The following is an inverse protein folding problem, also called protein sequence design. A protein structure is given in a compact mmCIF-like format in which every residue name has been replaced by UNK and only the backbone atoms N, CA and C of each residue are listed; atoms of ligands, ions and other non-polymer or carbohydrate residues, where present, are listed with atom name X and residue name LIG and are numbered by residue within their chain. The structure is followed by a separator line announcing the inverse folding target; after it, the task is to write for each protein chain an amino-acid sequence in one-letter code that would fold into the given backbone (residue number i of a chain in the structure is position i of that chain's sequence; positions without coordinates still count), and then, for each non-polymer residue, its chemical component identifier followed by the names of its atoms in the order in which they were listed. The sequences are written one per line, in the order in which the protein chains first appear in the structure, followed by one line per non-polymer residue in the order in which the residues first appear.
data_IF_238422276219
#
_entry.id   IF_238422276219
#
_cell.length_a   1.000
_cell.length_b   1.000
_cell.length_c   1.000
_cell.angle_alpha   90.00
_cell.angle_beta   90.00
_cell.angle_gamma   90.00
#
_symmetry.space_group_name_H-M   'P 1'
#
loop_
_entity.id
_entity.type
_entity.pdbx_description
1 polymer ?
#
# COMPACT_ATOMS: atom_id res chain seq x y z
N UNK A 1 31.22 -15.33 12.19
CA UNK A 1 31.34 -15.10 11.07
C UNK A 1 30.72 -16.37 10.56
N UNK A 2 31.13 -17.66 10.73
CA UNK A 2 30.68 -18.76 9.80
C UNK A 2 28.98 -19.32 9.44
N UNK A 3 28.30 -18.66 10.95
CA UNK A 3 26.82 -18.71 10.82
C UNK A 3 26.43 -18.03 9.71
N UNK A 4 26.60 -16.48 9.62
CA UNK A 4 25.91 -15.84 8.89
C UNK A 4 26.02 -16.33 7.05
N UNK A 5 26.89 -16.40 7.14
CA UNK A 5 27.26 -16.84 5.27
C UNK A 5 26.38 -18.60 4.94
N UNK A 6 26.03 -19.12 5.91
CA UNK A 6 24.72 -20.51 6.26
C UNK A 6 23.76 -19.84 6.23
N UNK A 7 23.23 -18.61 6.84
CA UNK A 7 21.72 -18.10 6.24
C UNK A 7 21.90 -17.81 5.24
N UNK A 8 22.92 -16.90 4.67
CA UNK A 8 22.96 -16.42 3.72
C UNK A 8 22.53 -16.79 1.71
N UNK A 9 23.16 -18.25 2.31
CA UNK A 9 23.59 -19.23 1.16
C UNK A 9 21.88 -20.12 1.13
N UNK A 10 21.46 -20.09 2.09
CA UNK A 10 20.16 -20.87 2.49
C UNK A 10 18.95 -19.78 1.80
N UNK A 11 19.42 -18.31 1.99
CA UNK A 11 18.25 -17.49 1.46
C UNK A 11 18.08 -17.49 -0.10
N UNK A 12 19.00 -17.40 -0.50
CA UNK A 12 19.97 -17.16 -2.08
C UNK A 12 18.56 -19.14 -2.53
N UNK A 13 18.79 -19.73 -1.80
CA UNK A 13 18.31 -20.98 -2.08
C UNK A 13 16.71 -21.39 -2.61
N UNK A 14 16.44 -20.40 -1.24
CA UNK A 14 15.09 -20.36 -1.29
C UNK A 14 14.41 -19.18 -2.24
N UNK A 15 15.13 -18.22 -2.59
CA UNK A 15 14.88 -17.54 -3.49
C UNK A 15 14.29 -18.06 -5.44
N UNK A 16 15.66 -18.79 -5.13
CA UNK A 16 15.99 -19.84 -6.58
C UNK A 16 14.67 -20.29 -6.69
N UNK A 17 13.97 -21.33 -5.78
CA UNK A 17 13.47 -22.43 -5.56
C UNK A 17 11.91 -21.41 -5.79
N UNK A 18 11.70 -20.36 -5.50
CA UNK A 18 10.96 -19.73 -5.64
C UNK A 18 10.77 -18.84 -6.87
N UNK A 19 11.72 -18.44 -7.53
CA UNK A 19 11.57 -18.60 -9.19
C UNK A 19 11.06 -19.38 -10.28
N UNK A 20 11.75 -20.62 -9.68
CA UNK A 20 11.39 -21.75 -10.67
C UNK A 20 9.99 -21.90 -10.63
N UNK A 21 8.93 -21.58 -9.51
CA UNK A 21 8.05 -21.64 -9.69
C UNK A 21 6.71 -20.94 -10.18
N UNK A 22 7.78 -19.72 -10.82
CA UNK A 22 6.64 -18.73 -11.53
C UNK A 22 5.63 -19.38 -12.92
N UNK A 23 7.09 -20.54 -13.64
CA UNK A 23 6.40 -20.65 -14.65
C UNK A 23 5.28 -21.62 -14.67
N UNK A 24 5.50 -22.48 -13.34
CA UNK A 24 4.25 -23.50 -13.04
C UNK A 24 3.02 -22.52 -12.88
N UNK A 25 3.02 -21.45 -12.03
CA UNK A 25 1.71 -20.91 -11.77
C UNK A 25 1.45 -19.89 -13.04
N UNK A 26 2.41 -19.74 -13.63
CA UNK A 26 1.58 -18.97 -14.83
C UNK A 26 1.12 -19.84 -15.93
N UNK A 27 1.47 -20.95 -15.59
CA UNK A 27 0.89 -22.00 -16.84
C UNK A 27 -0.64 -22.57 -15.84
N UNK A 28 -0.40 -22.56 -14.36
CA UNK A 28 -1.79 -22.81 -13.96
C UNK A 28 -2.65 -21.69 -14.26
N UNK A 29 -2.17 -20.30 -13.88
CA UNK A 29 -2.85 -19.49 -14.65
C UNK A 29 -3.64 -19.71 -16.08
N UNK A 30 -2.94 -19.68 -16.90
CA UNK A 30 -2.79 -19.75 -18.43
C UNK A 30 -4.33 -20.60 -18.19
N UNK A 31 -4.25 -22.25 -18.01
CA UNK A 31 -5.29 -23.18 -17.73
C UNK A 31 -6.67 -22.75 -17.02
N UNK A 32 -6.72 -21.64 -15.92
CA UNK A 32 -7.60 -21.04 -15.81
C UNK A 32 -8.15 -19.71 -16.49
N UNK A 33 -7.78 -19.24 -17.48
CA UNK A 33 -7.48 -18.46 -17.91
C UNK A 33 -8.64 -19.20 -19.52
N UNK A 34 -7.91 -20.06 -19.76
CA UNK A 34 -8.35 -21.00 -20.64
C UNK A 34 -9.86 -21.71 -20.39
N UNK A 35 -9.74 -22.49 -19.84
CA UNK A 35 -11.56 -22.51 -18.60
C UNK A 35 -12.27 -21.89 -18.69
N UNK A 36 -11.85 -20.05 -18.63
CA UNK A 36 -13.18 -19.49 -17.95
C UNK A 36 -13.38 -18.64 -19.62
N UNK A 37 -12.34 -18.66 -20.61
CA UNK A 37 -12.77 -18.26 -22.03
C UNK A 37 -13.75 -19.17 -22.95
N UNK A 38 -13.28 -20.79 -22.26
CA UNK A 38 -14.44 -21.56 -22.52
C UNK A 38 -15.68 -21.56 -22.55
N UNK A 39 -16.21 -20.85 -21.02
CA UNK A 39 -17.52 -20.38 -20.85
C UNK A 39 -17.64 -19.22 -21.06
N UNK A 40 -17.22 -18.19 -22.59
CA UNK A 40 -17.32 -17.08 -22.71
C UNK A 40 -18.45 -16.21 -22.61
N UNK A 41 -19.75 -17.04 -23.44
CA UNK A 41 -21.01 -16.52 -23.63
C UNK A 41 -21.53 -15.59 -22.86
N UNK A 42 -21.18 -15.71 -21.61
CA UNK A 42 -21.50 -14.55 -19.92
C UNK A 42 -20.49 -13.19 -19.95
N UNK A 43 -19.47 -13.28 -21.16
CA UNK A 43 -18.17 -12.75 -20.48
C UNK A 43 -17.69 -11.58 -21.89
N UNK A 44 -18.84 -11.34 -22.21
CA UNK A 44 -18.65 -10.28 -23.84
C UNK A 44 -18.49 -8.66 -23.18
N UNK A 45 -17.82 -8.82 -21.67
CA UNK A 45 -17.08 -7.26 -21.05
C UNK A 45 -15.90 -7.55 -20.83
N UNK A 46 -15.23 -8.84 -21.25
CA UNK A 46 -13.85 -8.80 -20.48
C UNK A 46 -13.03 -8.91 -21.60
N UNK A 47 -12.24 -7.55 -21.43
CA UNK A 47 -11.55 -7.03 -22.66
C UNK A 47 -9.81 -7.33 -22.28
N UNK A 48 -9.72 -8.07 -21.83
CA UNK A 48 -8.28 -8.84 -20.69
C UNK A 48 -7.43 -9.97 -21.98
N UNK A 49 -7.06 -9.73 -22.83
CA UNK A 49 -6.22 -10.98 -23.68
C UNK A 49 -5.35 -11.62 -22.86
N UNK A 50 -4.67 -12.69 -23.30
CA UNK A 50 -3.85 -13.89 -22.70
C UNK A 50 -2.31 -13.09 -23.06
N UNK A 51 -2.40 -12.63 -24.19
CA UNK A 51 -1.19 -11.70 -24.49
C UNK A 51 -0.18 -10.93 -23.47
N UNK A 52 -1.45 -10.09 -23.14
CA UNK A 52 -1.20 -8.65 -22.45
C UNK A 52 -0.84 -9.15 -20.66
N UNK A 53 -1.51 -10.10 -20.08
CA UNK A 53 -0.86 -10.96 -19.20
C UNK A 53 -0.03 -11.34 -19.41
N UNK A 54 0.48 -12.34 -20.16
CA UNK A 54 1.51 -13.02 -20.56
C UNK A 54 3.07 -12.15 -20.54
N UNK A 55 2.72 -11.01 -21.36
CA UNK A 55 3.87 -9.93 -21.26
C UNK A 55 3.89 -9.14 -20.13
N UNK A 56 2.78 -9.06 -19.20
CA UNK A 56 3.57 -8.23 -17.62
C UNK A 56 4.03 -9.48 -17.20
N UNK A 57 3.74 -10.44 -16.69
CA UNK A 57 4.24 -11.94 -15.98
C UNK A 57 5.85 -11.91 -16.54
N UNK A 58 5.96 -11.91 -17.78
CA UNK A 58 7.37 -12.37 -18.60
C UNK A 58 8.37 -11.25 -18.42
N UNK A 59 7.37 -9.79 -18.54
CA UNK A 59 8.84 -8.66 -17.76
C UNK A 59 9.14 -8.96 -16.31
N UNK A 60 7.85 -8.74 -15.56
CA UNK A 60 8.43 -9.29 -13.64
C UNK A 60 9.23 -10.15 -13.54
N UNK A 61 9.16 -11.59 -13.94
CA UNK A 61 9.78 -12.55 -14.22
C UNK A 61 11.28 -11.92 -14.72
N UNK A 62 11.29 -11.66 -15.86
CA UNK A 62 12.75 -10.67 -16.11
C UNK A 62 13.57 -10.37 -15.00
N UNK A 63 12.75 -8.90 -14.50
CA UNK A 63 13.18 -8.04 -14.08
C UNK A 63 13.43 -8.66 -12.25
N UNK A 64 12.78 -10.32 -11.47
CA UNK A 64 13.31 -10.85 -10.75
C UNK A 64 14.45 -11.49 -11.11
N UNK A 65 14.47 -11.84 -12.15
CA UNK A 65 15.24 -13.00 -12.39
C UNK A 65 16.92 -12.16 -12.59
N UNK A 66 16.65 -11.01 -13.69
CA UNK A 66 17.51 -9.70 -13.02
C UNK A 66 18.35 -9.65 -11.71
N UNK A 67 17.55 -8.93 -10.88
CA UNK A 67 17.97 -8.43 -9.78
C UNK A 67 18.50 -10.19 -8.92
N UNK A 68 18.15 -10.88 -9.10
CA UNK A 68 18.10 -12.11 -8.13
C UNK A 68 19.95 -12.49 -8.67
N UNK A 69 19.64 -11.86 -10.11
CA UNK A 69 21.64 -12.49 -10.43
C UNK A 69 22.70 -11.56 -10.15
N UNK A 70 21.89 -10.36 -9.96
CA UNK A 70 22.46 -8.78 -9.21
C UNK A 70 23.09 -9.31 -7.79
N UNK A 71 22.08 -9.70 -6.81
CA UNK A 71 22.44 -10.11 -5.86
C UNK A 71 23.29 -11.41 -5.74
N UNK A 72 23.32 -12.20 -6.28
CA UNK A 72 24.27 -13.53 -6.63
C UNK A 72 26.06 -12.93 -6.55
N UNK A 73 26.04 -11.87 -7.81
CA UNK A 73 27.66 -11.41 -8.24
C UNK A 73 27.75 -10.93 -6.81
N UNK A 74 27.10 -9.46 -6.18
CA UNK A 74 27.72 -9.13 -4.74
C UNK A 74 27.49 -9.96 -3.79
N UNK A 75 27.05 -11.29 -3.70
CA UNK A 75 27.46 -11.75 -2.76
C UNK A 75 28.80 -13.08 -3.53
N UNK A 76 29.33 -13.12 -4.40
CA UNK A 76 30.32 -13.80 -4.88
C UNK A 76 31.51 -12.67 -4.79
N UNK A 77 31.19 -11.21 -4.85
CA UNK A 77 32.13 -10.45 -4.78
C UNK A 77 32.34 -10.22 -2.95
N UNK A 78 31.73 -10.47 -2.67
CA UNK A 78 31.80 -10.35 -0.88
C UNK A 78 32.75 -11.06 -0.37
N UNK A 79 32.96 -12.46 -0.97
CA UNK A 79 33.94 -13.44 -0.76
C UNK A 79 35.16 -13.68 -0.82
N UNK A 80 35.64 -12.64 -1.74
CA UNK A 80 37.11 -12.48 -2.28
C UNK A 80 38.01 -11.57 -1.49
N UNK A 81 37.63 -10.38 -0.79
CA UNK A 81 37.91 -8.84 -0.50
C UNK A 81 38.23 -9.58 1.39
N UNK A 82 38.59 -10.78 1.74
CA UNK A 82 38.51 -11.69 3.66
C UNK A 82 39.91 -12.10 3.70
N UNK A 83 40.63 -12.00 3.00
CA UNK A 83 42.73 -12.75 3.12
C UNK A 83 43.56 -11.51 3.96
N UNK A 84 44.08 -11.93 4.85
CA UNK A 84 44.69 -10.80 5.30
C UNK A 84 46.06 -11.52 5.14
N UNK A 85 47.23 -10.97 4.45
CA UNK A 85 48.72 -10.72 4.26
C UNK A 85 48.95 -11.21 5.74
N UNK A 86 50.23 -12.33 6.45
CA UNK A 86 50.83 -12.42 7.10
C UNK A 86 52.23 -12.22 6.77
N UNK A 87 52.83 -11.59 7.84
CA UNK A 87 54.40 -10.75 7.78
C UNK A 87 55.24 -11.81 8.65
N UNK A 88 56.61 -10.87 8.55
CA UNK A 88 57.36 -11.42 8.75
C UNK A 88 58.26 -11.67 7.65
N UNK A 89 60.07 -11.31 7.72
CA UNK A 89 60.67 -11.24 8.17
C UNK A 89 61.77 -10.25 7.75
N UNK A 90 63.27 -9.55 7.95
CA UNK A 90 63.78 -8.55 7.57
C UNK A 90 65.52 -8.88 7.52
N UNK A 91 65.91 -7.77 6.54
CA UNK A 91 67.61 -7.69 6.86
C UNK A 91 67.51 -6.11 5.78
N UNK A 92 68.63 -5.23 6.13
CA UNK A 92 69.29 -4.54 5.67
C UNK A 92 68.88 -2.97 5.51
N UNK A 93 69.16 -1.82 5.79
CA UNK A 93 70.15 -0.92 5.78
C UNK A 93 71.05 -0.48 5.51
N UNK A 94 71.88 0.80 5.22
CA UNK A 94 71.29 1.99 4.62
C UNK A 94 72.30 2.14 3.57
N UNK A 95 71.72 3.43 2.74
CA UNK A 95 72.52 4.26 2.16
C UNK A 95 72.32 5.79 1.40
N UNK A 96 71.94 6.85 2.15
CA UNK A 96 72.19 7.87 1.23
C UNK A 96 73.32 8.80 0.94
N UNK A 97 73.71 9.11 -0.18
CA UNK A 97 73.53 10.88 -0.12
C UNK A 97 73.02 11.62 -1.23
N UNK A 98 72.89 12.81 -0.94
CA UNK A 98 72.62 14.11 -1.59
C UNK A 98 72.91 14.91 -2.65
N UNK A 99 71.73 15.21 -2.97
CA UNK A 99 71.50 16.78 -3.60
C UNK A 99 72.15 16.78 -5.13
N UNK A 100 71.18 17.26 -6.00
CA UNK A 100 70.88 18.87 -6.69
C UNK A 100 69.66 19.02 -7.14
N UNK A 101 69.24 20.07 -7.55
CA UNK A 101 69.40 21.39 -6.55
C UNK A 101 69.03 22.15 -8.54
N UNK A 102 68.13 23.02 -8.44
CA UNK A 102 67.66 24.23 -9.28
C UNK A 102 66.31 24.95 -8.97
N UNK A 103 66.90 25.99 -8.27
CA UNK A 103 66.02 27.53 -8.13
C UNK A 103 65.74 28.12 -9.75
N UNK A 104 65.30 29.13 -9.93
CA UNK A 104 64.23 30.97 -8.52
C UNK A 104 63.36 30.53 -9.33
N UNK A 105 62.06 31.58 -8.53
CA UNK A 105 62.21 32.73 -7.28
C UNK A 105 60.95 33.24 -7.38
N UNK A 106 60.25 34.22 -6.32
CA UNK A 106 59.14 34.87 -6.17
C UNK A 106 59.41 36.72 -6.38
N UNK A 107 58.65 37.38 -6.97
CA UNK A 107 58.91 38.39 -6.76
C UNK A 107 57.31 39.08 -7.62
N UNK A 108 56.06 39.87 -6.33
CA UNK A 108 56.10 40.91 -5.35
C UNK A 108 54.88 41.77 -5.63
N UNK A 109 54.76 42.56 -4.73
CA UNK A 109 53.43 43.99 -4.94
C UNK A 109 54.28 45.22 -4.56
N UNK A 110 53.35 46.39 -4.49
CA UNK A 110 52.15 46.38 -3.84
C UNK A 110 51.30 47.57 -3.48
N UNK A 111 50.21 47.50 -3.42
CA UNK A 111 49.23 48.76 -2.69
C UNK A 111 48.21 49.67 -3.96
N UNK A 112 47.52 50.16 -4.00
CA UNK A 112 46.53 50.70 -2.62
C UNK A 112 44.75 51.06 -3.43
N UNK A 113 43.70 51.36 -2.85
CA UNK A 113 42.60 52.09 -2.53
C UNK A 113 42.19 52.45 -3.95
N UNK A 114 40.88 52.71 -4.14
CA UNK A 114 39.76 53.85 -3.58
C UNK A 114 38.56 53.20 -4.05
N UNK A 115 37.63 53.99 -3.30
CA UNK A 115 35.78 53.97 -3.20
C UNK A 115 35.49 55.39 -2.56
N UNK A 116 34.35 55.78 -2.49
CA UNK A 116 33.04 55.89 -3.57
C UNK A 116 32.32 57.16 -3.69
N UNK A 117 31.12 56.85 -4.51
CA UNK A 117 30.14 58.05 -3.81
C UNK A 117 28.71 57.51 -4.97
N UNK A 118 27.32 57.87 -4.71
CA UNK A 118 26.66 58.37 -3.21
C UNK A 118 25.19 58.79 -3.55
N UNK A 119 24.08 58.48 -3.30
CA UNK A 119 22.84 59.10 -2.78
C UNK A 119 22.44 58.97 -4.64
N UNK A 120 20.51 58.95 -4.04
CA UNK A 120 19.41 59.16 -3.00
C UNK A 120 18.20 60.06 -4.47
N UNK A 121 17.49 60.07 -3.51
CA UNK A 121 16.50 59.30 -2.71
C UNK A 121 14.94 59.47 -2.19
N UNK A 122 14.25 58.70 -2.01
CA UNK A 122 12.95 59.03 -1.52
C UNK A 122 11.51 59.92 -1.91
N UNK A 123 10.45 58.97 -2.03
CA UNK A 123 8.65 59.35 -1.82
C UNK A 123 7.71 58.50 -2.09
N UNK A 124 6.15 58.86 -1.81
CA UNK A 124 5.31 58.06 -1.04
C UNK A 124 3.63 57.76 -1.24
N UNK A 125 3.02 57.47 -1.28
CA UNK A 125 1.83 57.25 -1.43
C UNK A 125 1.00 56.95 -2.83
N UNK A 126 -0.20 56.82 -3.42
CA UNK A 126 -1.41 55.64 -2.66
C UNK A 126 -2.70 56.45 -3.46
N UNK A 127 -3.56 56.11 -4.11
CA UNK A 127 -5.20 55.53 -4.57
C UNK A 127 -5.36 55.75 -5.98
N UNK A 128 -6.28 55.41 -6.93
CA UNK A 128 -7.55 55.30 -6.89
C UNK A 128 -8.30 54.01 -8.19
N UNK A 129 -9.16 53.54 -8.01
CA UNK A 129 -10.15 53.32 -9.41
C UNK A 129 -11.03 54.22 -9.89
N UNK A 130 -11.73 54.57 -11.03
CA UNK A 130 -12.41 53.74 -11.98
C UNK A 130 -12.03 53.16 -13.28
N UNK A 131 -13.07 52.47 -13.64
CA UNK A 131 -13.90 51.93 -14.40
C UNK A 131 -15.28 53.02 -15.15
N UNK A 132 -16.02 52.50 -16.09
CA UNK A 132 -16.42 51.35 -16.49
C UNK A 132 -16.74 50.84 -18.15
N UNK A 133 -17.53 49.77 -18.89
CA UNK A 133 -18.29 49.83 -19.83
C UNK A 133 -17.56 49.82 -21.31
N UNK A 134 -18.05 49.03 -22.64
CA UNK A 134 -19.02 48.45 -22.62
C UNK A 134 -18.96 47.35 -23.55
N UNK A 135 -20.06 45.83 -23.35
CA UNK A 135 -20.20 45.06 -24.50
C UNK A 135 -21.33 45.51 -25.85
N UNK A 136 -21.63 45.10 -26.85
CA UNK A 136 -22.16 43.62 -27.28
C UNK A 136 -22.37 42.45 -28.23
N UNK A 137 -22.05 41.79 -28.38
CA UNK A 137 -23.19 40.30 -28.53
C UNK A 137 -22.77 40.21 -30.03
N UNK A 138 -22.42 38.44 -30.39
CA UNK A 138 -23.27 37.98 -31.59
C UNK A 138 -23.34 37.86 -33.03
N UNK A 139 -22.66 36.58 -33.30
CA UNK A 139 -22.57 36.07 -34.41
C UNK A 139 -22.60 34.28 -34.65
N UNK A 140 -22.91 33.97 -34.86
CA UNK A 140 -23.20 32.18 -35.22
C UNK A 140 -23.17 31.80 -36.33
N UNK A 141 -22.92 30.60 -37.15
CA UNK A 141 -23.85 30.33 -38.38
C UNK A 141 -23.06 28.70 -38.24
N UNK A 142 -23.74 27.69 -38.27
CA UNK A 142 -23.87 26.21 -38.47
C UNK A 142 -23.61 25.71 -39.68
N UNK A 143 -22.96 25.01 -39.55
CA UNK A 143 -23.71 23.53 -40.76
C UNK A 143 -22.15 22.09 -40.80
N UNK A 144 -22.90 20.93 -40.37
CA UNK A 144 -22.24 19.70 -40.86
C UNK A 144 -21.02 19.30 -42.35
N UNK A 145 -20.25 18.94 -41.74
CA UNK A 145 -20.55 17.66 -42.92
C UNK A 145 -19.73 16.45 -42.12
N UNK A 146 -19.77 15.42 -42.41
CA UNK A 146 -19.67 13.88 -42.98
C UNK A 146 -18.18 13.03 -42.15
N UNK A 147 -18.52 11.74 -42.23
CA UNK A 147 -17.22 11.07 -41.38
C UNK A 147 -16.79 10.16 -42.96
N UNK A 148 -15.33 10.03 -42.57
CA UNK A 148 -14.50 9.62 -43.36
C UNK A 148 -13.66 8.60 -42.51
N UNK A 149 -13.49 6.88 -42.83
CA UNK A 149 -12.91 5.63 -42.43
C UNK A 149 -11.47 5.98 -43.13
N UNK A 150 -10.23 5.82 -42.07
CA UNK A 150 -8.99 5.11 -43.00
C UNK A 150 -8.26 4.45 -41.82
N UNK A 151 -7.30 3.49 -42.02
CA UNK A 151 -6.14 3.21 -41.46
C UNK A 151 -5.71 2.65 -40.27
N UNK A 152 -5.39 1.56 -40.30
CA UNK A 152 -4.60 1.24 -38.86
C UNK A 152 -3.49 1.27 -39.07
N UNK A 153 -2.73 2.27 -38.42
CA UNK A 153 -0.99 2.38 -38.54
C UNK A 153 -0.51 1.30 -37.42
N UNK A 154 0.29 0.02 -38.29
CA UNK A 154 1.33 -0.46 -37.61
C UNK A 154 2.37 0.04 -36.41
N UNK A 155 2.01 0.12 -35.14
CA UNK A 155 3.27 0.91 -34.04
C UNK A 155 4.53 0.10 -34.05
N UNK A 156 5.26 1.29 -34.00
CA UNK A 156 6.66 0.70 -33.88
C UNK A 156 7.41 0.70 -32.65
N UNK A 157 7.84 -0.86 -32.34
CA UNK A 157 8.33 -1.11 -31.12
C UNK A 157 9.06 -0.39 -29.82
N UNK A 158 9.53 1.25 -30.72
CA UNK A 158 10.29 2.03 -29.98
C UNK A 158 9.66 2.78 -29.21
N UNK A 159 8.22 2.90 -28.80
CA UNK A 159 7.48 3.61 -28.20
C UNK A 159 7.56 3.44 -26.57
N UNK A 160 7.93 2.42 -25.68
CA UNK A 160 7.74 2.35 -25.04
C UNK A 160 8.30 2.81 -23.63
N UNK A 161 8.59 4.57 -23.80
CA UNK A 161 9.32 5.99 -23.01
C UNK A 161 8.46 6.60 -22.42
N UNK A 162 7.19 6.39 -23.17
CA UNK A 162 5.90 7.36 -22.98
C UNK A 162 5.36 7.39 -21.29
N UNK A 163 5.33 8.43 -20.54
CA UNK A 163 4.97 8.30 -19.18
C UNK A 163 4.22 8.18 -18.90
N UNK A 164 3.43 7.12 -18.15
CA UNK A 164 2.32 6.67 -18.02
C UNK A 164 1.14 7.93 -17.61
N UNK A 165 1.78 8.60 -16.71
CA UNK A 165 0.94 9.83 -15.78
C UNK A 165 1.47 11.16 -16.09
N UNK A 166 1.58 11.41 -17.22
CA UNK A 166 2.62 12.68 -17.75
C UNK A 166 1.97 13.65 -16.47
N UNK A 167 1.36 14.18 -15.62
CA UNK A 167 1.16 14.88 -14.65
C UNK A 167 1.92 14.34 -13.13
N UNK A 168 2.27 13.53 -13.17
CA UNK A 168 2.77 13.41 -11.72
C UNK A 168 3.70 13.71 -11.67
N UNK A 169 4.61 13.88 -12.41
CA UNK A 169 5.91 14.59 -12.51
C UNK A 169 5.97 15.99 -12.37
N UNK A 170 5.83 16.86 -12.85
CA UNK A 170 5.20 17.99 -12.58
C UNK A 170 4.53 18.34 -11.60
N UNK A 171 3.85 17.56 -10.66
CA UNK A 171 3.15 17.92 -9.14
C UNK A 171 4.46 17.11 -8.14
N UNK A 172 5.17 16.58 -8.77
CA UNK A 172 6.38 16.06 -7.46
C UNK A 172 7.71 17.34 -7.80
N UNK A 173 7.83 17.68 -9.19
CA UNK A 173 8.64 19.13 -8.98
C UNK A 173 8.37 20.51 -8.74
N UNK A 174 7.03 20.16 -8.36
CA UNK A 174 6.40 21.67 -7.88
C UNK A 174 5.97 21.60 -6.31
N UNK A 175 6.63 19.89 -5.99
CA UNK A 175 5.72 20.02 -4.11
C UNK A 175 4.55 19.86 -4.04
N UNK A 176 3.68 19.73 -5.08
CA UNK A 176 2.08 20.16 -4.78
C UNK A 176 1.60 18.62 -4.54
N UNK A 177 1.49 18.70 -3.25
CA UNK A 177 0.95 17.31 -2.16
C UNK A 177 -0.37 17.35 -2.39
N UNK A 178 -1.00 18.46 -1.89
CA UNK A 178 -2.73 18.51 -2.18
C UNK A 178 -2.92 18.06 -3.61
N UNK A 179 -2.32 18.61 -4.92
CA UNK A 179 -2.70 18.77 -6.20
C UNK A 179 -2.50 16.63 -6.87
N UNK A 180 -1.12 16.39 -6.32
CA UNK A 180 -1.32 15.14 -5.64
C UNK A 180 -2.15 13.58 -5.58
N UNK A 181 -3.02 14.55 -4.47
CA UNK A 181 -3.54 13.84 -3.90
C UNK A 181 -5.03 13.36 -4.07
N UNK A 182 -5.29 14.70 -5.11
CA UNK A 182 -6.38 15.11 -5.44
C UNK A 182 -6.43 14.23 -7.27
N UNK A 183 -5.22 14.23 -7.65
CA UNK A 183 -4.80 13.76 -8.94
C UNK A 183 -5.39 12.12 -8.63
N UNK A 184 -4.80 11.25 -7.54
CA UNK A 184 -5.01 9.98 -6.99
C UNK A 184 -6.14 9.65 -6.69
N UNK A 185 -7.21 10.83 -6.22
CA UNK A 185 -8.40 10.85 -5.82
C UNK A 185 -9.36 10.73 -7.13
N UNK A 186 -9.07 11.47 -8.42
CA UNK A 186 -10.00 11.37 -9.58
C UNK A 186 -9.50 10.18 -10.71
N UNK A 187 -8.16 9.59 -10.66
CA UNK A 187 -7.76 8.20 -11.51
C UNK A 187 -6.99 7.12 -10.22
N UNK A 188 -9.06 6.67 -9.29
CA UNK A 188 -8.82 6.31 -8.27
C UNK A 188 -9.11 4.41 -8.82
N UNK A 189 -9.45 4.39 -10.71
CA UNK A 189 -9.16 2.70 -10.74
C UNK A 189 -8.03 2.32 -10.84
N UNK A 190 -6.72 3.22 -11.75
CA UNK A 190 -5.19 3.32 -11.96
C UNK A 190 -4.32 3.61 -10.60
N UNK A 191 -4.56 3.96 -9.66
CA UNK A 191 -4.42 3.92 -8.52
C UNK A 191 -2.88 2.85 -8.07
N UNK A 192 -2.44 1.97 -8.18
CA UNK A 192 -1.80 0.78 -8.36
C UNK A 192 -0.51 1.18 -9.58
N UNK A 193 -1.18 1.74 -10.38
CA UNK A 193 -0.34 1.99 -11.35
C UNK A 193 0.29 3.63 -11.29
N UNK A 194 -0.15 4.34 -10.69
CA UNK A 194 -0.08 5.52 -10.15
C UNK A 194 0.64 5.26 -9.14
N UNK A 195 0.82 4.66 -8.20
CA UNK A 195 1.68 4.28 -7.07
C UNK A 195 2.88 3.57 -7.09
N UNK A 196 2.73 2.95 -8.25
CA UNK A 196 3.92 2.24 -8.98
C UNK A 196 4.81 3.45 -9.78
N UNK A 197 4.63 4.32 -10.58
CA UNK A 197 4.86 5.22 -10.65
C UNK A 197 6.25 6.54 -10.17
N UNK A 198 4.74 6.84 -8.85
CA UNK A 198 5.65 7.54 -7.77
C UNK A 198 6.67 7.07 -6.49
N UNK A 199 6.84 5.82 -6.64
CA UNK A 199 7.86 5.09 -5.99
C UNK A 199 9.12 5.68 -6.76
N UNK A 200 8.99 5.81 -8.06
CA UNK A 200 10.22 6.73 -9.21
C UNK A 200 10.56 8.15 -8.99
N UNK A 201 9.57 8.88 -9.50
CA UNK A 201 9.36 10.07 -8.84
C UNK A 201 9.76 11.24 -8.06
N UNK A 202 9.10 10.38 -6.64
CA UNK A 202 9.38 11.51 -5.67
C UNK A 202 10.99 10.81 -5.05
N UNK A 203 11.79 10.51 -4.84
CA UNK A 203 13.09 10.31 -4.97
C UNK A 203 13.89 11.39 -5.33
N UNK A 204 13.30 12.07 -6.05
CA UNK A 204 14.61 13.70 -6.32
C UNK A 204 14.05 14.98 -5.28
N UNK A 205 12.54 14.81 -4.77
CA UNK A 205 12.15 16.39 -4.29
C UNK A 205 12.66 15.67 -2.77
N UNK A 206 12.18 16.93 -1.71
CA UNK A 206 11.57 16.42 -0.51
C UNK A 206 10.30 15.72 -0.11
N UNK A 207 9.64 14.76 -0.37
CA UNK A 207 8.84 13.90 -0.24
C UNK A 207 8.10 13.97 1.16
N UNK A 208 8.81 13.84 1.99
CA UNK A 208 8.38 13.88 3.53
C UNK A 208 7.44 15.22 3.84
N UNK A 209 7.92 16.25 3.07
CA UNK A 209 7.21 17.77 3.29
C UNK A 209 6.55 17.86 2.42
N UNK A 210 6.23 17.52 0.98
CA UNK A 210 5.35 17.01 0.12
C UNK A 210 4.44 16.16 1.17
N UNK A 211 4.35 15.11 1.15
CA UNK A 211 3.04 13.88 1.37
C UNK A 211 2.74 14.55 2.91
N UNK A 212 3.28 15.26 3.73
CA UNK A 212 2.75 15.73 4.76
C UNK A 212 1.63 16.73 4.68
N UNK A 213 2.34 17.79 3.44
CA UNK A 213 1.16 18.67 3.31
C UNK A 213 -0.09 18.42 2.23
N UNK A 214 0.34 17.11 1.58
CA UNK A 214 -1.21 16.18 1.25
C UNK A 214 -1.76 15.83 1.90
N UNK A 215 -1.89 16.00 3.29
CA UNK A 215 -2.23 15.60 4.71
C UNK A 215 -3.42 15.89 5.12
N UNK A 216 -3.31 17.74 4.26
CA UNK A 216 -4.98 18.64 4.71
C UNK A 216 -6.44 18.09 4.19
N UNK A 217 -6.87 18.50 4.84
CA UNK A 217 -8.65 18.07 4.80
C UNK A 217 -9.03 16.60 5.42
N UNK A 218 -8.07 15.71 5.49
CA UNK A 218 -8.03 14.22 6.13
C UNK A 218 -9.23 14.01 7.05
N UNK A 219 -9.10 15.27 7.97
CA UNK A 219 -10.43 15.23 8.97
C UNK A 219 -11.40 16.70 8.77
N UNK A 220 -12.35 16.28 8.42
CA UNK A 220 -13.06 17.63 8.22
C UNK A 220 -13.11 18.48 9.20
N UNK A 221 -13.03 19.90 9.29
CA UNK A 221 -13.11 20.68 10.44
C UNK A 221 -14.44 20.86 10.97
N UNK A 222 -15.62 20.26 10.42
CA UNK A 222 -17.05 20.69 10.75
C UNK A 222 -17.72 19.25 11.40
N UNK A 223 -18.12 19.28 12.35
CA UNK A 223 -18.73 18.38 13.26
C UNK A 223 -19.64 17.13 12.91
N UNK A 224 -20.36 17.78 11.81
CA UNK A 224 -21.22 16.96 10.92
C UNK A 224 -20.59 15.98 9.77
N UNK A 225 -19.75 15.59 9.74
CA UNK A 225 -18.85 14.76 8.53
C UNK A 225 -19.57 13.51 9.07
N UNK A 226 -20.01 12.31 7.84
CA UNK A 226 -20.19 11.02 7.91
C UNK A 226 -19.26 9.90 8.60
N UNK A 227 -17.59 10.70 8.44
CA UNK A 227 -16.88 9.50 8.23
C UNK A 227 -16.75 8.65 7.06
N UNK A 228 -16.17 7.93 6.74
CA UNK A 228 -16.38 6.97 5.94
C UNK A 228 -17.05 6.81 4.85
N UNK A 229 -18.34 7.67 5.11
CA UNK A 229 -19.72 7.57 4.47
C UNK A 229 -20.01 8.67 3.80
N UNK A 230 -19.08 9.46 3.58
CA UNK A 230 -19.11 10.90 2.80
C UNK A 230 -17.61 10.04 1.98
N UNK A 231 -18.40 10.10 0.35
CA UNK A 231 -17.60 9.45 -0.54
C UNK A 231 -16.57 10.07 -1.06
N UNK A 232 -16.59 11.60 -0.90
CA UNK A 232 -15.39 12.27 -1.27
C UNK A 232 -14.37 12.49 -0.30
N UNK A 233 -15.01 12.84 0.85
CA UNK A 233 -13.72 12.46 2.22
C UNK A 233 -13.39 10.82 2.17
N UNK A 234 -13.88 9.94 1.78
CA UNK A 234 -13.49 8.24 1.42
C UNK A 234 -12.17 8.45 0.59
N UNK A 235 -12.58 9.55 -0.47
CA UNK A 235 -11.57 9.18 -2.08
C UNK A 235 -10.59 9.87 -1.63
N UNK A 236 -10.55 11.34 -0.80
CA UNK A 236 -9.11 12.15 -0.28
C UNK A 236 -8.55 11.03 1.25
N UNK A 237 -9.19 10.72 2.17
CA UNK A 237 -8.62 10.10 2.82
C UNK A 237 -7.89 9.00 1.83
N UNK A 238 -8.24 8.12 1.25
CA UNK A 238 -7.49 6.61 0.24
C UNK A 238 -6.16 7.64 -0.13
N UNK A 239 -6.34 8.65 -0.84
CA UNK A 239 -5.51 9.19 -1.34
C UNK A 239 -4.34 9.98 -0.77
N UNK A 240 -4.57 9.80 0.34
CA UNK A 240 -3.72 10.37 1.76
C UNK A 240 -2.61 9.21 1.84
N UNK A 241 -3.50 7.78 2.16
CA UNK A 241 -3.42 6.62 2.70
C UNK A 241 -1.92 6.32 1.49
N UNK A 242 -2.14 6.34 0.61
CA UNK A 242 -1.19 5.92 -0.33
C UNK A 242 -0.12 6.78 -0.39
N UNK A 243 -0.33 7.94 -0.52
CA UNK A 243 0.68 8.70 -0.59
C UNK A 243 2.02 7.82 0.92
N UNK A 244 0.87 8.04 1.82
CA UNK A 244 1.65 7.47 3.34
C UNK A 244 2.52 6.40 2.63
N UNK A 245 1.55 5.05 2.18
CA UNK A 245 2.61 3.88 1.75
C UNK A 245 3.59 3.96 1.17
N UNK A 246 3.47 4.79 0.15
CA UNK A 246 4.71 4.57 -0.98
C UNK A 246 5.78 5.90 0.21
N UNK A 247 5.75 6.96 0.63
CA UNK A 247 6.67 7.06 1.30
C UNK A 247 7.40 6.25 2.42
N UNK A 248 6.70 5.43 2.97
CA UNK A 248 7.30 3.91 3.50
C UNK A 248 7.85 3.15 2.80
N UNK A 249 7.51 2.99 1.78
CA UNK A 249 8.23 2.21 0.78
C UNK A 249 9.72 2.90 0.26
N UNK A 250 9.40 4.25 -0.23
CA UNK A 250 11.31 4.80 -0.67
C UNK A 250 11.85 5.15 0.63
N UNK A 251 10.91 5.19 1.67
CA UNK A 251 12.14 5.58 3.23
C UNK A 251 12.89 6.64 2.86
N UNK A 252 12.60 7.87 2.65
CA UNK A 252 13.56 9.14 2.78
C UNK A 252 14.32 9.24 3.85
N UNK A 253 15.42 10.34 3.46
CA UNK A 253 16.04 11.34 4.68
C UNK A 253 15.36 11.84 5.22
N UNK A 254 14.53 11.87 5.96
CA UNK A 254 13.33 12.98 7.00
C UNK A 254 13.93 14.02 7.56
N UNK A 255 13.95 15.50 7.42
CA UNK A 255 14.53 16.33 8.27
C UNK A 255 13.67 16.37 9.70
N UNK A 256 14.35 17.01 10.03
CA UNK A 256 13.81 16.77 12.26
C UNK A 256 12.55 17.94 11.90
N UNK A 257 12.78 19.10 11.06
CA UNK A 257 11.75 19.83 10.85
C UNK A 257 10.25 19.46 10.26
N UNK A 258 10.54 18.45 9.36
CA UNK A 258 9.47 17.31 8.98
C UNK A 258 9.09 16.55 10.07
N UNK A 259 9.84 16.09 10.93
CA UNK A 259 9.64 14.81 11.69
C UNK A 259 8.35 15.83 13.04
N UNK A 260 9.19 16.67 12.95
CA UNK A 260 8.01 17.42 14.43
C UNK A 260 6.78 17.69 13.81
N UNK A 261 7.21 18.50 12.49
CA UNK A 261 5.40 18.76 11.87
C UNK A 261 4.86 17.49 11.75
N UNK A 262 5.06 15.97 11.67
CA UNK A 262 4.80 15.13 11.28
C UNK A 262 4.07 14.48 13.03
N UNK A 263 4.62 14.52 13.67
CA UNK A 263 4.37 14.20 15.11
C UNK A 263 3.43 15.22 15.52
N UNK A 264 3.62 16.56 15.18
CA UNK A 264 2.51 17.33 15.52
C UNK A 264 0.86 16.99 15.07
N UNK A 265 1.50 16.75 13.71
CA UNK A 265 -0.08 16.14 13.04
C UNK A 265 -0.54 14.64 13.58
N UNK A 266 0.25 13.50 13.75
CA UNK A 266 0.19 12.75 14.85
C UNK A 266 -0.75 12.96 15.84
N UNK A 267 -0.23 13.96 16.64
CA UNK A 267 -0.99 14.15 18.21
C UNK A 267 -2.85 14.61 17.90
N UNK A 268 -2.35 15.65 16.69
CA UNK A 268 -3.68 16.56 16.63
C UNK A 268 -4.66 15.18 15.94
N UNK A 269 -4.15 14.07 15.34
CA UNK A 269 -5.28 13.36 14.72
C UNK A 269 -5.44 12.28 15.73
N UNK A 270 -4.61 11.72 16.87
CA UNK A 270 -4.90 10.38 18.06
C UNK A 270 -5.81 11.46 18.64
N UNK A 271 -6.27 12.52 18.91
CA UNK A 271 -6.86 13.34 19.40
C UNK A 271 -8.60 13.44 18.65
N UNK A 272 -8.65 12.73 17.46
CA UNK A 272 -9.49 13.34 16.76
C UNK A 272 -10.52 11.70 16.32
N UNK A 273 -9.50 10.77 15.97
CA UNK A 273 -9.84 9.55 15.64
C UNK A 273 -10.99 8.75 16.04
N UNK A 274 -11.86 8.67 15.59
CA UNK A 274 -13.15 7.69 15.96
C UNK A 274 -13.06 6.12 16.01
N UNK A 275 -12.65 5.46 17.47
CA UNK A 275 -12.52 4.59 17.50
C UNK A 275 -13.43 3.27 17.47
N UNK A 276 -15.04 3.68 17.47
CA UNK A 276 -16.12 3.17 17.45
C UNK A 276 -16.57 2.08 15.88
N UNK A 277 -14.95 2.36 15.01
CA UNK A 277 -15.01 1.92 13.57
C UNK A 277 -16.14 2.24 12.94
N UNK A 278 -16.70 3.00 12.70
CA UNK A 278 -17.78 3.56 11.83
C UNK A 278 -16.92 4.35 10.18
N UNK A 279 -15.63 4.97 11.10
CA UNK A 279 -14.52 5.86 10.11
C UNK A 279 -13.09 5.02 10.22
N UNK A 280 -13.13 3.60 9.74
CA UNK A 280 -11.88 3.22 10.05
C UNK A 280 -10.54 3.32 9.25
N UNK A 281 -10.91 4.11 8.21
CA UNK A 281 -9.57 4.80 7.55
C UNK A 281 -9.14 6.02 8.52
N UNK A 282 -9.54 6.19 9.59
CA UNK A 282 -9.13 7.74 10.52
C UNK A 282 -8.04 7.03 11.27
N UNK A 283 -8.49 6.01 12.29
CA UNK A 283 -7.36 4.59 12.48
C UNK A 283 -6.24 4.15 11.88
N UNK A 284 -6.69 3.80 10.84
CA UNK A 284 -5.34 3.27 9.42
C UNK A 284 -4.39 4.48 9.07
N UNK A 285 -5.32 5.43 8.86
CA UNK A 285 -4.19 6.82 8.32
C UNK A 285 -3.35 7.37 9.63
N UNK A 286 -4.10 7.18 10.85
CA UNK A 286 -2.83 7.69 12.12
C UNK A 286 -1.72 6.40 12.48
N UNK A 287 -2.19 5.63 11.88
CA UNK A 287 -0.69 4.38 12.05
C UNK A 287 -0.34 4.20 10.90
N UNK A 288 -0.70 4.64 9.42
CA UNK A 288 0.35 4.93 8.09
C UNK A 288 1.34 6.00 8.33
N UNK A 289 0.84 7.17 9.52
CA UNK A 289 1.50 8.22 9.71
C UNK A 289 2.18 8.39 10.68
N UNK A 290 1.90 6.88 11.23
CA UNK A 290 3.41 7.12 12.50
C UNK A 290 4.70 6.42 11.64
N UNK A 291 4.46 5.33 10.89
CA UNK A 291 5.30 4.37 10.48
C UNK A 291 6.44 5.44 8.72
N UNK A 292 5.40 5.59 8.24
CA UNK A 292 5.77 6.95 7.13
C UNK A 292 6.74 7.58 7.79
N UNK A 293 6.87 8.19 9.02
CA UNK A 293 7.27 9.37 9.94
C UNK A 293 8.45 8.65 10.36
N UNK A 294 8.70 7.39 10.80
CA UNK A 294 9.14 7.26 11.58
C UNK A 294 8.75 6.99 13.11
N UNK A 295 7.41 7.46 13.79
CA UNK A 295 7.38 8.42 15.43
C UNK A 295 6.95 7.09 16.43
N UNK A 296 7.10 5.70 15.87
CA UNK A 296 6.76 4.61 16.77
C UNK A 296 6.87 4.86 18.04
N UNK A 297 8.29 5.71 18.38
CA UNK A 297 8.57 5.92 19.93
C UNK A 297 8.12 6.68 20.21
N UNK A 298 7.26 7.75 19.69
CA UNK A 298 6.61 8.98 20.35
C UNK A 298 4.81 8.57 20.70
N UNK A 299 4.88 7.00 21.08
CA UNK A 299 3.26 6.68 21.21
C UNK A 299 3.39 5.44 21.96
N UNK A 300 2.86 5.46 22.95
CA UNK A 300 2.22 4.14 23.57
C UNK A 300 1.75 2.78 23.18
N UNK A 301 2.25 1.41 23.18
CA UNK A 301 1.52 0.30 21.96
C UNK A 301 0.54 -0.38 22.56
N UNK A 302 0.62 -0.01 24.09
CA UNK A 302 -1.00 -0.05 24.91
C UNK A 302 -2.14 0.56 24.34
N UNK A 303 -2.04 1.84 23.87
CA UNK A 303 -3.13 3.05 23.97
C UNK A 303 -3.41 2.46 22.01
N UNK A 304 -1.99 2.06 21.40
CA UNK A 304 -2.05 1.96 20.05
C UNK A 304 -2.82 0.31 19.63
N UNK A 305 -2.92 -0.38 20.61
CA UNK A 305 -3.75 -1.79 20.76
C UNK A 305 -5.09 -1.33 20.12
N UNK A 306 -5.41 -0.34 20.04
CA UNK A 306 -7.21 -0.40 20.09
C UNK A 306 -7.38 0.06 18.69
N UNK A 307 -6.23 1.08 18.38
CA UNK A 307 -6.84 1.54 16.45
C UNK A 307 -6.36 0.35 16.05
N UNK A 308 -5.75 -0.82 16.27
CA UNK A 308 -5.09 -2.06 15.68
C UNK A 308 -6.77 -2.66 16.08
N UNK A 309 -7.18 -3.37 16.73
CA UNK A 309 -8.68 -3.47 16.99
C UNK A 309 -9.52 -2.81 15.93
N UNK A 310 -9.62 -2.14 15.33
CA UNK A 310 -10.36 -1.13 14.21
C UNK A 310 -9.48 -1.90 13.11
N UNK A 311 -8.79 -1.93 12.78
CA UNK A 311 -7.73 -1.90 11.67
C UNK A 311 -7.01 -3.29 11.05
N UNK A 312 -7.74 -4.09 11.68
CA UNK A 312 -7.57 -5.33 11.61
C UNK A 312 -7.98 -5.96 10.64
N UNK A 313 -9.14 -5.70 10.03
CA UNK A 313 -10.11 -6.02 8.96
C UNK A 313 -9.54 -5.70 7.58
N UNK A 314 -8.04 -4.65 7.68
CA UNK A 314 -7.54 -4.64 6.30
C UNK A 314 -6.10 -5.66 6.05
N UNK A 315 -6.15 -6.08 4.53
CA UNK A 315 -4.97 -6.58 4.56
C UNK A 315 -3.67 -6.35 5.06
N UNK A 316 -3.07 -4.96 4.94
CA UNK A 316 -1.63 -4.60 5.41
C UNK A 316 -1.40 -4.50 6.92
N UNK A 317 -3.13 -4.66 8.08
CA UNK A 317 -2.83 -4.47 9.39
C UNK A 317 -1.67 -5.18 10.06
N UNK A 318 -1.06 -6.54 9.50
CA UNK A 318 -0.38 -7.13 10.55
C UNK A 318 1.03 -6.60 9.95
N UNK A 319 1.13 -6.46 8.51
CA UNK A 319 2.47 -5.23 8.20
C UNK A 319 2.59 -4.14 9.34
N UNK A 320 1.48 -3.48 9.52
CA UNK A 320 1.34 -2.13 10.30
C UNK A 320 2.38 -2.82 11.96
N UNK A 321 1.80 -3.86 12.28
CA UNK A 321 2.13 -4.59 13.66
C UNK A 321 3.94 -4.86 13.68
N UNK A 322 3.95 -5.30 12.41
CA UNK A 322 5.45 -5.85 12.65
C UNK A 322 6.52 -4.06 12.63
N UNK A 323 5.79 -3.23 11.69
CA UNK A 323 6.64 -2.19 11.67
C UNK A 323 6.07 -0.89 12.64
N UNK A 324 5.40 -1.03 13.30
CA UNK A 324 4.92 -0.45 14.73
C UNK A 324 5.62 -0.81 15.90
N UNK A 325 6.15 -2.14 15.66
CA UNK A 325 7.01 -3.06 16.71
C UNK A 325 6.36 -3.36 17.99
N UNK A 326 5.21 -3.96 17.29
CA UNK A 326 3.98 -4.65 18.55
C UNK A 326 4.47 -5.42 19.91
N UNK A 327 5.39 -6.52 18.78
CA UNK A 327 6.27 -7.53 19.71
C UNK A 327 4.96 -8.47 20.51
N UNK A 328 5.36 -8.13 21.58
CA UNK A 328 4.51 -9.31 22.67
C UNK A 328 3.25 -9.09 22.86
N UNK A 329 2.91 -7.37 22.93
CA UNK A 329 1.54 -7.16 22.76
C UNK A 329 0.85 -7.21 21.54
N UNK A 330 0.83 -8.35 20.52
CA UNK A 330 0.59 -9.26 19.79
C UNK A 330 -0.38 -10.21 20.95
N UNK A 331 -0.49 -10.81 21.64
CA UNK A 331 -1.23 -11.40 22.17
C UNK A 331 -2.20 -10.79 22.80
N UNK A 332 -1.90 -9.77 23.36
CA UNK A 332 -2.72 -8.41 23.44
C UNK A 332 -4.02 -7.67 23.03
N UNK A 333 -3.72 -7.76 21.91
CA UNK A 333 -4.62 -7.74 20.62
C UNK A 333 -5.21 -8.88 20.03
N UNK A 334 -4.58 -10.00 20.08
CA UNK A 334 -5.54 -11.07 19.80
C UNK A 334 -6.45 -11.20 20.65
N UNK A 335 -6.57 -10.99 21.87
CA UNK A 335 -7.50 -11.45 22.87
C UNK A 335 -8.60 -10.49 22.82
N UNK A 336 -8.30 -8.91 22.74
CA UNK A 336 -9.29 -8.12 22.28
C UNK A 336 -9.78 -7.97 21.22
N UNK A 337 -9.07 -8.95 19.93
CA UNK A 337 -10.06 -9.39 19.09
C UNK A 337 -11.09 -10.58 19.17
N UNK A 338 -10.76 -11.26 20.35
CA UNK A 338 -12.08 -12.30 20.80
C UNK A 338 -12.79 -11.91 21.25
N UNK A 339 -12.58 -11.24 22.35
CA UNK A 339 -13.33 -10.11 23.27
C UNK A 339 -14.18 -9.40 22.83
N UNK A 340 -14.10 -8.71 21.58
CA UNK A 340 -14.67 -8.21 20.56
C UNK A 340 -15.32 -9.28 19.86
N UNK A 341 -15.76 -10.11 20.00
CA UNK A 341 -16.60 -11.07 18.89
C UNK A 341 -15.58 -11.50 17.85
N UNK A 342 -14.78 -10.91 17.45
CA UNK A 342 -13.79 -10.76 15.95
C UNK A 342 -12.98 -12.05 15.56
N UNK A 343 -13.46 -13.41 15.64
CA UNK A 343 -12.11 -14.94 16.11
C UNK A 343 -11.69 -14.70 14.96
N UNK A 344 -12.28 -15.03 13.78
CA UNK A 344 -12.07 -14.82 11.76
C UNK A 344 -10.74 -14.02 12.39
N UNK A 345 -10.57 -12.50 12.70
CA UNK A 345 -9.58 -11.90 12.82
C UNK A 345 -8.46 -12.30 13.48
N UNK A 346 -8.59 -12.23 14.58
CA UNK A 346 -8.06 -13.09 16.07
C UNK A 346 -7.09 -14.13 15.34
N UNK A 347 -8.10 -15.16 14.31
CA UNK A 347 -7.30 -16.25 13.72
C UNK A 347 -6.11 -15.56 12.85
N UNK A 348 -6.60 -15.18 12.15
CA UNK A 348 -5.74 -14.22 10.79
C UNK A 348 -4.05 -13.96 11.69
N UNK A 349 -4.31 -12.99 12.81
CA UNK A 349 -2.77 -12.65 13.57
C UNK A 349 -2.68 -14.06 14.39
N UNK A 350 -3.49 -15.01 14.95
CA UNK A 350 -2.72 -16.19 15.33
C UNK A 350 -1.97 -16.49 13.91
N UNK A 351 -2.20 -16.99 13.20
CA UNK A 351 -1.40 -17.70 12.33
C UNK A 351 0.03 -16.52 11.65
N UNK A 352 -0.47 -15.34 11.23
CA UNK A 352 0.38 -14.94 11.39
C UNK A 352 1.77 -14.66 11.91
N UNK A 353 1.42 -14.51 13.60
CA UNK A 353 2.10 -13.95 14.49
C UNK A 353 3.19 -15.32 15.07
N UNK A 354 2.42 -16.42 14.38
CA UNK A 354 2.77 -17.86 15.16
C UNK A 354 2.56 -18.15 16.42
N UNK A 355 1.36 -17.36 17.10
CA UNK A 355 0.61 -17.70 18.32
C UNK A 355 -0.02 -19.27 18.62
N UNK A 356 -0.33 -19.87 17.56
CA UNK A 356 -0.83 -21.34 18.00
C UNK A 356 -0.57 -21.69 19.12
N UNK A 357 0.34 -21.81 19.62
CA UNK A 357 1.15 -22.42 21.09
C UNK A 357 -0.49 -21.98 22.18
N UNK A 358 -0.47 -20.25 21.82
CA UNK A 358 -0.74 -19.99 22.95
C UNK A 358 -2.76 -19.69 22.56
N UNK A 359 -2.97 -20.04 21.63
CA UNK A 359 -4.26 -19.74 21.40
C UNK A 359 -5.27 -20.70 20.22
N UNK A 360 -5.76 -21.65 20.59
CA UNK A 360 -6.26 -22.64 19.50
C UNK A 360 -6.98 -21.99 18.74
N UNK A 361 -6.42 -22.33 17.75
CA UNK A 361 -7.81 -21.83 15.80
C UNK A 361 -8.91 -22.64 15.98
N UNK A 362 -8.97 -24.12 16.22
CA UNK A 362 -10.43 -24.66 16.13
C UNK A 362 -11.51 -24.12 16.95
N UNK A 363 -11.41 -24.12 17.78
CA UNK A 363 -12.16 -23.83 18.88
C UNK A 363 -12.50 -21.76 18.88
N UNK A 364 -12.18 -20.82 18.35
CA UNK A 364 -12.04 -20.08 17.61
C UNK A 364 -12.83 -19.97 16.77
N UNK A 365 -12.86 -20.82 15.93
CA UNK A 365 -13.75 -20.93 14.61
C UNK A 365 -15.03 -21.76 15.13
N UNK A 366 -15.27 -22.51 15.91
CA UNK A 366 -16.22 -23.05 16.64
C UNK A 366 -16.97 -21.95 17.18
N UNK A 367 -16.41 -21.33 18.00
CA UNK A 367 -17.47 -20.04 18.81
C UNK A 367 -17.93 -19.14 18.02
N UNK A 368 -17.59 -18.56 16.77
CA UNK A 368 -17.09 -17.71 15.71
C UNK A 368 -18.81 -18.72 15.11
N UNK A 369 -19.01 -20.00 14.71
CA UNK A 369 -20.00 -20.55 14.09
C UNK A 369 -21.06 -20.50 15.74
N UNK A 370 -21.46 -20.73 16.48
CA UNK A 370 -21.57 -20.74 17.69
C UNK A 370 -22.66 -19.15 17.58
N UNK A 371 -21.88 -18.25 17.91
CA UNK A 371 -21.92 -16.87 17.82
C UNK A 371 -22.98 -16.66 16.58
N UNK A 372 -22.54 -17.19 15.58
CA UNK A 372 -23.16 -17.12 13.90
C UNK A 372 -24.99 -17.60 14.49
N UNK A 373 -25.11 -18.63 14.89
CA UNK A 373 -25.96 -19.20 15.35
C UNK A 373 -26.77 -18.74 16.45
N UNK A 374 -26.23 -18.13 17.34
CA UNK A 374 -27.34 -17.62 18.06
C UNK A 374 -28.07 -15.86 17.85
N UNK A 375 -27.18 -15.53 16.73
CA UNK A 375 -27.19 -14.48 16.24
C UNK A 375 -28.29 -14.37 14.92
N UNK A 376 -27.77 -15.30 14.30
CA UNK A 376 -28.87 -15.58 13.07
C UNK A 376 -30.60 -16.28 13.45
N UNK A 377 -30.44 -16.89 14.94
CA UNK A 377 -31.46 -17.04 15.59
C UNK A 377 -32.47 -16.25 16.57
N UNK A 378 -31.60 -14.82 16.53
CA UNK A 378 -32.56 -13.83 16.70
C UNK A 378 -32.71 -12.87 15.86
N UNK A 379 -32.19 -12.80 14.79
CA UNK A 379 -32.88 -12.62 13.47
C UNK A 379 -34.17 -12.88 13.38
N UNK A 380 -34.50 -14.54 13.52
CA UNK A 380 -35.52 -14.95 12.98
C UNK A 380 -36.51 -14.33 13.98
N UNK A 381 -36.26 -14.52 15.63
CA UNK A 381 -36.92 -14.73 16.50
C UNK A 381 -38.12 -12.95 16.29
N UNK A 382 -36.93 -11.75 16.40
CA UNK A 382 -37.09 -10.81 16.11
C UNK A 382 -37.72 -9.76 14.36
N UNK A 383 -37.55 -10.82 13.48
CA UNK A 383 -38.41 -10.75 12.41
C UNK A 383 -39.49 -11.95 12.43
N UNK A 384 -39.81 -12.25 13.27
CA UNK A 384 -41.57 -12.82 13.66
C UNK A 384 -41.32 -14.04 12.79
N UNK A 385 -40.06 -14.96 12.07
CA UNK A 385 -39.95 -16.32 11.59
C UNK A 385 -40.56 -15.77 10.41
N UNK A 386 -40.11 -14.62 9.67
CA UNK A 386 -40.82 -14.18 8.37
C UNK A 386 -39.96 -15.01 7.49
N UNK A 387 -40.43 -15.26 6.11
CA UNK A 387 -39.58 -15.81 5.36
C UNK A 387 -38.20 -14.93 4.72
N UNK A 388 -38.60 -13.40 4.80
CA UNK A 388 -37.07 -12.72 4.66
C UNK A 388 -36.36 -13.10 6.12
N UNK A 389 -36.47 -12.88 7.50
CA UNK A 389 -35.79 -13.26 8.01
C UNK A 389 -34.95 -14.31 8.37
N UNK A 390 -35.82 -15.48 8.24
CA UNK A 390 -35.02 -16.94 7.64
C UNK A 390 -34.10 -16.91 6.55
N UNK A 391 -34.35 -16.00 5.67
CA UNK A 391 -33.53 -16.21 4.11
C UNK A 391 -32.30 -15.19 4.40
N UNK A 392 -32.13 -14.51 4.99
CA UNK A 392 -31.24 -13.24 5.60
C UNK A 392 -30.77 -14.33 7.23
N UNK A 393 -31.17 -14.89 7.64
CA UNK A 393 -30.34 -15.63 8.54
C UNK A 393 -29.53 -16.67 7.93
N UNK A 394 -29.86 -17.54 7.33
CA UNK A 394 -29.93 -18.73 6.16
C UNK A 394 -28.74 -18.04 5.67
N UNK A 395 -28.43 -17.13 4.86
CA UNK A 395 -27.04 -16.38 4.11
C UNK A 395 -26.54 -15.88 5.16
N UNK A 396 -26.60 -15.32 6.34
CA UNK A 396 -25.07 -15.17 6.95
C UNK A 396 -24.91 -16.56 7.33
N UNK A 397 -25.35 -17.27 7.98
CA UNK A 397 -24.85 -18.71 8.58
C UNK A 397 -24.19 -19.55 7.31
N UNK A 398 -24.55 -19.36 6.09
CA UNK A 398 -24.30 -20.20 4.71
C UNK A 398 -22.69 -19.30 4.35
N UNK A 399 -22.41 -17.85 4.93
CA UNK A 399 -21.22 -17.12 4.78
C UNK A 399 -20.71 -17.53 6.08
N UNK A 400 -20.87 -17.44 7.20
CA UNK A 400 -19.79 -17.78 7.84
C UNK A 400 -18.92 -19.10 7.74
N UNK A 401 -20.11 -20.39 7.74
CA UNK A 401 -19.79 -21.67 7.24
C UNK A 401 -18.51 -21.53 6.07
N UNK A 402 -18.83 -20.79 5.14
CA UNK A 402 -17.83 -20.80 3.56
C UNK A 402 -16.45 -19.90 4.07
N UNK A 403 -16.66 -18.67 5.37
CA UNK A 403 -15.35 -18.37 5.47
C UNK A 403 -14.30 -19.17 6.60
N UNK A 404 -15.22 -20.16 7.47
CA UNK A 404 -14.50 -21.34 7.99
C UNK A 404 -13.78 -22.17 7.07
N UNK A 405 -14.42 -22.68 6.18
CA UNK A 405 -14.40 -23.66 5.60
C UNK A 405 -12.77 -22.78 4.48
N UNK A 406 -13.07 -21.56 4.22
CA UNK A 406 -11.47 -20.85 3.78
C UNK A 406 -10.25 -20.63 4.72
N UNK A 407 -10.20 -20.83 5.80
CA UNK A 407 -9.70 -20.68 6.84
C UNK A 407 -9.16 -22.29 7.19
N UNK A 408 -9.63 -23.08 7.01
CA UNK A 408 -9.21 -24.44 7.47
C UNK A 408 -8.81 -24.93 5.93
N UNK A 409 -8.77 -24.55 4.54
CA UNK A 409 -8.16 -24.68 3.71
C UNK A 409 -6.90 -23.65 3.73
N UNK A 410 -6.81 -22.45 4.02
CA UNK A 410 -5.57 -21.50 3.62
C UNK A 410 -4.40 -21.63 5.08
N UNK A 411 -5.12 -22.22 5.67
CA UNK A 411 -4.15 -22.85 6.90
C UNK A 411 -3.85 -24.30 7.29
N UNK A 412 -4.20 -25.27 6.21
CA UNK A 412 -4.52 -26.69 6.58
C UNK A 412 -5.21 -27.46 7.59
N UNK A 413 -5.63 -26.80 8.16
CA UNK A 413 -6.14 -27.56 9.64
C UNK A 413 -7.07 -28.47 9.89
N UNK A 414 -7.46 -29.40 7.95
CA UNK A 414 -8.13 -30.25 7.66
C UNK A 414 -8.23 -31.66 9.16
N UNK A 415 -7.13 -31.91 9.43
CA UNK A 415 -6.98 -32.95 10.17
C UNK A 415 -7.48 -32.48 11.94
N UNK A 416 -7.69 -31.53 11.98
CA UNK A 416 -8.33 -31.02 13.22
C UNK A 416 -9.50 -30.55 13.19
N UNK A 417 -10.30 -30.16 11.92
CA UNK A 417 -11.20 -29.11 12.11
C UNK A 417 -11.56 -30.03 10.43
N UNK A 418 -12.32 -31.21 10.54
CA UNK A 418 -13.08 -32.09 9.22
C UNK A 418 -13.99 -31.01 8.42
N UNK A 419 -14.02 -30.87 6.85
CA UNK A 419 -14.90 -30.21 6.22
C UNK A 419 -16.34 -30.90 6.16
N UNK A 420 -16.06 -32.28 6.18
CA UNK A 420 -17.30 -33.03 5.57
C UNK A 420 -19.47 -32.05 6.44
N UNK A 421 -18.74 -31.93 7.52
CA UNK A 421 -20.14 -31.63 7.88
C UNK A 421 -20.79 -30.11 8.14
N UNK A 422 -19.98 -29.36 8.18
CA UNK A 422 -19.69 -27.88 7.38
C UNK A 422 -20.12 -27.64 6.21
N UNK A 423 -20.04 -28.66 5.08
CA UNK A 423 -20.38 -28.96 3.74
C UNK A 423 -21.62 -29.22 3.45
N UNK A 424 -22.03 -29.96 4.66
CA UNK A 424 -23.64 -31.20 4.75
C UNK A 424 -24.54 -29.61 5.44
N UNK A 425 -23.96 -29.16 6.04
CA UNK A 425 -24.78 -28.06 6.50
C UNK A 425 -25.00 -26.74 5.78
N UNK A 426 -23.68 -26.17 4.15
CA UNK A 426 -24.13 -25.58 3.50
C UNK A 426 -25.07 -25.94 2.82
N UNK A 427 -24.94 -27.52 2.31
CA UNK A 427 -26.04 -28.35 1.14
C UNK A 427 -27.11 -28.18 1.36
N UNK A 428 -27.93 -28.28 3.20
CA UNK A 428 -28.77 -28.09 3.69
C UNK A 428 -29.67 -27.07 3.34
N UNK A 429 -28.62 -25.87 3.84
CA UNK A 429 -29.26 -24.33 4.03
C UNK A 429 -29.67 -23.77 2.91
N UNK A 430 -28.45 -24.70 1.72
CA UNK A 430 -29.17 -24.14 0.22
C UNK A 430 -30.38 -24.64 -0.65
N UNK A 431 -30.35 -26.16 -0.33
CA UNK A 431 -31.14 -26.97 -0.40
C UNK A 431 -32.76 -26.10 0.20
N UNK A 432 -32.77 -26.15 1.29
CA UNK A 432 -33.66 -25.22 1.75
C UNK A 432 -34.34 -24.06 1.19
N UNK A 433 -33.63 -23.27 0.54
CA UNK A 433 -33.37 -21.91 -0.33
C UNK A 433 -34.50 -22.20 -1.94
N UNK A 434 -33.84 -23.54 -2.44
CA UNK A 434 -34.89 -23.74 -3.89
C UNK A 434 -36.56 -23.95 -3.18
N UNK A 435 -36.14 -24.93 -2.39
CA UNK A 435 -38.06 -25.71 -1.92
C UNK A 435 -38.78 -24.15 -1.31
N UNK A 436 -38.64 -23.63 -0.60
CA UNK A 436 -38.87 -22.31 -0.52
C UNK A 436 -39.42 -21.12 -1.52
N UNK A 437 -38.43 -21.08 -3.17
CA UNK A 437 -38.99 -20.41 -3.64
C UNK A 437 -39.82 -21.11 -4.88
N UNK A 438 -39.48 -22.55 -5.01
CA UNK A 438 -41.05 -23.14 -5.93
C UNK A 438 -42.52 -23.22 -5.06
N UNK A 439 -42.61 -22.94 -3.65
CA UNK A 439 -43.17 -22.43 -2.96
C UNK A 439 -44.12 -21.24 -3.32
N UNK A 440 -43.23 -20.41 -3.63
CA UNK A 440 -43.43 -18.66 -3.55
C UNK A 440 -43.70 -18.52 -4.87
N UNK A 441 -43.85 -19.39 -5.96
CA UNK A 441 -44.01 -19.05 -7.22
C UNK A 441 -45.36 -19.46 -7.70
N UNK A 442 -46.19 -20.11 -6.85
CA UNK A 442 -47.68 -20.95 -7.34
C UNK A 442 -48.51 -19.76 -6.30
N UNK A 443 -49.24 -18.91 -6.88
CA UNK A 443 -50.79 -18.68 -6.55
C UNK A 443 -51.13 -18.76 -7.94
N UNK A 444 -52.33 -19.54 -7.83
CA UNK A 444 -53.54 -19.98 -9.23
C UNK A 444 -54.10 -17.94 -9.42
#
# INVERSE_FOLDING_TARGET
MASSKVTEVANLKTIEAALKLVDTKKESLKRAFDDLQAHSSLLSSFSLSWPDLDSHFTSLQTTLTRRFRDLQSLNSSSSLLNNPPRTHDPIGAPHDPAASDQSLTVVGGPLASSNPHDHGAVTRSKVELPVPVQDPSSSNPTSQSQTQTQGVPVQDPSSLNQATWPELGPLCEKMDGPGLRDYISDHAKEREAIRTELVGLMGASDPGAMVLDAMEGFYSSNSTSKGDKDMDLYRLRKSCLDLLEVLTEIKPNLSDEVKERAKKLAFGWKEKVNLNGDSPLEALGFLNLIVAYGLENEFDVGELLNYFVVVARFKHATVLCRSIGLGDKTTDLVQKLIDNGKQLLAVKFIFEFGLTDKFKPVPLLEDHLQECKEFTNKICKDGKNSIKAQNEARAREVNALKSVLKVIDEHKLKSEYPRLDLEKRIEMLEKQKADKKVDAQSPE
#
